data_IF_903451910426
#
_entry.id   IF_903451910426
#
_cell.length_a   1.000
_cell.length_b   1.000
_cell.length_c   1.000
_cell.angle_alpha   90.00
_cell.angle_beta   90.00
_cell.angle_gamma   90.00
#
_symmetry.space_group_name_H-M   'P 1'
#
loop_
_entity.id
_entity.type
_entity.pdbx_description
1 polymer ?
#
# COMPACT_ATOMS: atom_id res chain seq x y z
N UNK A 1 -3.91 -24.93 -25.56
CA UNK A 1 -3.49 -25.82 -24.71
C UNK A 1 -3.95 -25.09 -23.28
N UNK A 2 -5.13 -26.21 -22.75
CA UNK A 2 -5.82 -25.63 -21.37
C UNK A 2 -4.46 -26.03 -20.49
N UNK A 3 -4.40 -25.02 -19.44
CA UNK A 3 -2.95 -25.51 -18.48
C UNK A 3 -4.15 -25.76 -17.29
N UNK A 4 -3.49 -27.48 -16.88
CA UNK A 4 -3.86 -27.54 -15.70
C UNK A 4 -2.57 -27.32 -14.59
N UNK A 5 -3.86 -26.88 -13.80
CA UNK A 5 -3.17 -26.63 -12.18
C UNK A 5 -3.23 -27.71 -11.49
N UNK A 6 -2.01 -28.06 -10.39
CA UNK A 6 -2.10 -28.93 -9.24
C UNK A 6 -2.15 -28.40 -8.02
N UNK A 7 -3.03 -28.28 -7.24
CA UNK A 7 -3.17 -27.96 -5.95
C UNK A 7 -3.00 -28.61 -4.86
N UNK A 8 -2.50 -27.74 -3.94
CA UNK A 8 -1.98 -28.23 -2.34
C UNK A 8 -2.10 -27.70 -1.09
N UNK A 9 -2.81 -28.12 -0.09
CA UNK A 9 -2.55 -27.78 0.95
C UNK A 9 -1.20 -27.95 2.05
N UNK A 10 -0.94 -26.44 2.43
CA UNK A 10 0.05 -26.35 3.70
C UNK A 10 -0.39 -26.34 4.96
N UNK A 11 0.17 -27.52 5.54
CA UNK A 11 -0.65 -27.45 6.85
C UNK A 11 0.33 -27.56 7.85
N UNK A 12 0.61 -26.65 9.31
CA UNK A 12 0.94 -26.26 10.04
C UNK A 12 0.81 -26.61 11.67
N UNK A 13 1.60 -26.50 12.83
CA UNK A 13 1.07 -26.74 14.12
C UNK A 13 0.04 -25.79 14.27
N UNK A 14 0.00 -24.83 14.18
CA UNK A 14 -0.89 -23.88 14.37
C UNK A 14 -2.28 -23.79 13.09
N UNK A 15 -2.27 -24.46 12.03
CA UNK A 15 -3.09 -25.33 11.38
C UNK A 15 -3.03 -26.32 10.80
N UNK A 16 -3.47 -27.51 11.76
CA UNK A 16 -3.44 -28.87 11.19
C UNK A 16 -4.16 -29.67 10.20
N UNK A 17 -5.38 -29.28 10.01
CA UNK A 17 -6.48 -29.29 9.46
C UNK A 17 -6.44 -29.14 8.01
N UNK A 18 -6.70 -30.01 6.88
CA UNK A 18 -6.83 -30.04 5.56
C UNK A 18 -7.47 -29.72 4.77
N UNK A 19 -8.60 -29.12 5.67
CA UNK A 19 -10.41 -28.52 5.81
C UNK A 19 -10.13 -27.08 5.94
N UNK A 20 -8.81 -26.63 6.73
CA UNK A 20 -8.70 -25.47 6.91
C UNK A 20 -6.98 -25.21 7.43
N UNK A 21 -6.56 -25.36 5.72
CA UNK A 21 -5.01 -25.39 5.95
C UNK A 21 -4.33 -24.09 6.10
N UNK A 22 -2.92 -23.60 6.07
CA UNK A 22 -2.44 -22.34 6.75
C UNK A 22 -2.28 -21.54 5.41
N UNK A 23 -2.30 -22.30 4.23
CA UNK A 23 -2.16 -21.46 2.49
C UNK A 23 -2.60 -22.91 1.53
N UNK A 24 -3.07 -22.19 0.52
CA UNK A 24 -3.51 -23.15 -0.60
C UNK A 24 -2.20 -22.67 -1.71
N UNK A 25 -1.85 -23.60 -2.15
CA UNK A 25 -1.05 -23.49 -3.17
C UNK A 25 -1.15 -24.33 -4.79
N UNK A 26 -1.13 -23.37 -5.26
CA UNK A 26 -1.41 -24.01 -7.15
C UNK A 26 -0.44 -24.01 -7.85
N UNK A 27 0.75 -25.04 -8.62
CA UNK A 27 1.66 -25.30 -9.69
C UNK A 27 0.90 -25.51 -10.56
N UNK A 28 1.83 -24.92 -12.01
CA UNK A 28 1.25 -25.50 -12.97
C UNK A 28 2.53 -25.47 -14.43
N UNK A 29 2.63 -25.77 -15.20
CA UNK A 29 4.06 -25.42 -16.16
C UNK A 29 3.24 -25.01 -17.52
N UNK A 30 3.99 -23.82 -17.89
CA UNK A 30 3.92 -23.64 -19.25
C UNK A 30 4.33 -23.74 -20.64
N UNK A 31 4.38 -23.23 -21.68
CA UNK A 31 4.57 -24.01 -22.67
C UNK A 31 5.88 -24.01 -22.77
N UNK A 32 6.87 -23.24 -22.19
CA UNK A 32 8.54 -23.87 -22.31
C UNK A 32 9.00 -25.05 -21.14
N UNK A 33 8.28 -25.21 -20.84
CA UNK A 33 8.32 -26.22 -19.53
C UNK A 33 8.65 -25.66 -17.87
N UNK A 34 8.64 -24.51 -17.79
CA UNK A 34 9.05 -23.92 -16.63
C UNK A 34 8.19 -24.51 -15.80
N UNK A 35 8.20 -24.76 -14.59
CA UNK A 35 7.41 -24.65 -13.29
C UNK A 35 7.17 -23.46 -12.79
N UNK A 36 6.00 -23.31 -12.46
CA UNK A 36 5.24 -21.77 -11.63
C UNK A 36 4.46 -22.25 -10.68
N UNK A 37 4.76 -21.47 -9.30
CA UNK A 37 3.77 -21.85 -8.20
C UNK A 37 3.43 -20.43 -8.12
N UNK A 38 1.99 -20.62 -7.49
CA UNK A 38 0.96 -19.14 -7.01
C UNK A 38 0.39 -19.79 -5.14
N UNK A 39 0.52 -19.11 -4.20
CA UNK A 39 -0.36 -19.13 -3.20
C UNK A 39 -1.59 -18.15 -3.17
N UNK A 40 -2.52 -18.81 -2.48
CA UNK A 40 -3.80 -17.58 -2.41
C UNK A 40 -3.49 -16.86 -0.87
N UNK A 41 -3.24 -15.88 -0.91
CA UNK A 41 -3.10 -14.74 0.28
C UNK A 41 -3.57 -13.70 0.54
N UNK A 42 -3.23 -13.29 2.10
CA UNK A 42 -4.81 -12.67 2.52
C UNK A 42 -4.91 -11.58 2.07
N UNK A 43 -4.53 -10.96 1.02
CA UNK A 43 -5.09 -9.52 -0.20
C UNK A 43 -6.10 -10.72 -1.19
N UNK A 44 -6.71 -12.26 -1.00
CA UNK A 44 -7.77 -12.71 -1.62
C UNK A 44 -7.55 -12.88 -3.02
N UNK A 45 -6.14 -12.98 -3.19
CA UNK A 45 -5.83 -13.48 -4.63
C UNK A 45 -4.42 -14.36 -4.50
N UNK A 46 -4.54 -14.68 -6.03
CA UNK A 46 -3.31 -16.21 -6.05
C UNK A 46 -2.44 -14.86 -6.77
N UNK A 47 -1.04 -15.28 -5.83
CA UNK A 47 0.38 -14.31 -6.13
C UNK A 47 1.15 -15.62 -5.75
N UNK A 48 2.51 -14.86 -6.99
CA UNK A 48 3.34 -15.95 -7.10
C UNK A 48 4.25 -16.38 -5.95
N UNK A 49 4.31 -17.22 -5.57
CA UNK A 49 4.91 -18.04 -4.40
C UNK A 49 6.12 -19.06 -4.39
N UNK A 50 6.90 -19.31 -3.50
CA UNK A 50 7.30 -20.83 -3.26
C UNK A 50 7.47 -21.83 -2.29
N UNK A 51 5.94 -21.57 -1.69
CA UNK A 51 5.64 -22.74 -0.19
C UNK A 51 5.66 -24.07 -0.54
N UNK A 52 5.15 -24.58 -1.65
CA UNK A 52 5.78 -25.97 -2.08
C UNK A 52 7.34 -26.21 -2.45
N UNK A 53 7.80 -25.42 -2.88
CA UNK A 53 9.04 -25.77 -3.41
C UNK A 53 9.86 -25.61 -1.76
N UNK A 54 9.72 -24.46 -1.08
CA UNK A 54 10.25 -24.42 0.32
C UNK A 54 10.09 -25.68 1.31
N UNK A 55 8.72 -26.32 1.24
CA UNK A 55 8.08 -27.33 2.46
C UNK A 55 9.27 -28.46 1.50
N UNK A 56 9.16 -28.70 0.42
CA UNK A 56 9.63 -29.97 0.21
C UNK A 56 11.40 -29.91 0.28
N UNK A 57 11.64 -28.77 0.10
CA UNK A 57 13.12 -28.88 0.01
C UNK A 57 13.79 -28.27 1.68
N UNK A 58 12.77 -28.71 2.32
CA UNK A 58 13.05 -28.48 4.55
C UNK A 58 13.69 -26.86 4.34
N UNK A 59 13.22 -25.75 3.73
CA UNK A 59 13.25 -24.50 4.33
C UNK A 59 11.87 -24.01 4.84
N UNK A 60 11.20 -24.29 4.66
CA UNK A 60 9.44 -23.96 5.75
C UNK A 60 9.27 -24.98 5.75
N UNK A 61 8.75 -25.29 7.62
CA UNK A 61 8.27 -26.07 8.21
C UNK A 61 6.64 -26.05 7.80
N UNK A 62 6.10 -27.32 8.18
CA UNK A 62 5.22 -27.50 7.86
C UNK A 62 5.01 -29.28 6.91
N UNK A 63 3.86 -29.51 6.12
CA UNK A 63 3.97 -30.42 5.42
C UNK A 63 2.86 -30.13 3.98
N UNK A 64 2.88 -30.34 3.24
CA UNK A 64 2.22 -30.20 1.88
C UNK A 64 1.69 -31.21 1.16
N UNK A 65 0.34 -31.45 1.10
CA UNK A 65 -0.90 -32.26 0.80
C UNK A 65 -1.46 -31.70 -0.37
N UNK A 66 -1.13 -32.63 -1.44
CA UNK A 66 -2.40 -32.45 -2.99
C UNK A 66 -4.01 -32.48 -2.10
N UNK A 67 -4.48 -31.59 -3.03
CA UNK A 67 -6.16 -31.29 -2.89
C UNK A 67 -6.68 -31.03 -4.11
N UNK A 68 -8.04 -31.50 -4.17
CA UNK A 68 -8.70 -31.00 -5.36
C UNK A 68 -8.80 -29.60 -5.69
N UNK A 69 -8.94 -29.08 -6.69
CA UNK A 69 -9.40 -27.94 -7.09
C UNK A 69 -10.48 -27.31 -6.04
N UNK A 70 -11.69 -28.18 -5.91
CA UNK A 70 -12.80 -27.70 -5.03
C UNK A 70 -12.53 -27.43 -3.21
N UNK A 71 -11.33 -28.45 -2.95
CA UNK A 71 -11.02 -27.63 -2.04
C UNK A 71 -10.11 -26.55 -2.04
N UNK A 72 -9.39 -26.58 -3.04
CA UNK A 72 -9.01 -25.17 -3.21
C UNK A 72 -9.67 -24.04 -3.21
N UNK A 73 -11.27 -24.13 -4.11
CA UNK A 73 -12.38 -22.76 -4.14
C UNK A 73 -12.60 -22.85 -2.61
N UNK A 74 -13.07 -23.63 -2.11
CA UNK A 74 -13.33 -23.75 -0.33
C UNK A 74 -12.29 -22.74 0.61
N UNK A 75 -11.16 -23.24 -0.16
CA UNK A 75 -10.16 -22.27 1.25
C UNK A 75 -10.14 -20.76 0.32
N UNK A 76 -10.79 -20.31 -0.52
CA UNK A 76 -10.78 -19.22 -0.83
C UNK A 76 -11.86 -18.45 -0.02
N UNK A 77 -13.01 -19.12 0.32
CA UNK A 77 -13.93 -18.81 0.90
C UNK A 77 -13.50 -18.78 2.68
N UNK A 78 -12.65 -19.68 2.89
CA UNK A 78 -12.27 -19.63 4.39
C UNK A 78 -11.40 -18.38 4.60
N UNK A 79 -10.25 -18.26 3.53
CA UNK A 79 -9.44 -17.44 3.92
C UNK A 79 -10.32 -15.50 3.91
N UNK A 80 -10.93 -15.51 2.82
CA UNK A 80 -12.08 -14.62 3.05
C UNK A 80 -12.82 -14.31 4.32
N UNK A 81 -13.26 -15.25 5.01
CA UNK A 81 -13.44 -15.51 6.26
C UNK A 81 -12.98 -14.98 7.42
N UNK A 82 -11.96 -15.76 7.21
CA UNK A 82 -10.18 -14.81 8.15
C UNK A 82 -10.17 -13.75 8.22
N UNK A 83 -9.79 -13.29 7.05
CA UNK A 83 -9.64 -11.47 6.38
C UNK A 83 -10.87 -10.82 7.29
N UNK A 84 -12.07 -10.51 6.71
CA UNK A 84 -13.05 -10.92 7.99
C UNK A 84 -12.92 -10.67 9.23
N UNK A 85 -12.64 -12.05 9.60
CA UNK A 85 -12.53 -12.23 11.39
C UNK A 85 -11.57 -11.89 12.06
N UNK A 86 -10.56 -11.11 11.56
CA UNK A 86 -9.26 -10.17 11.07
C UNK A 86 -9.47 -8.89 11.18
N UNK A 87 -10.84 -8.20 11.02
CA UNK A 87 -11.11 -6.94 11.08
C UNK A 87 -11.81 -6.62 12.99
N UNK A 88 -11.85 -5.97 13.61
CA UNK A 88 -12.53 -5.47 14.44
C UNK A 88 -14.21 -6.29 14.58
N UNK A 89 -14.48 -6.94 15.38
CA UNK A 89 -15.87 -7.53 14.99
C UNK A 89 -17.02 -6.23 15.52
N UNK A 90 -16.41 -5.32 15.87
CA UNK A 90 -17.23 -4.11 16.40
C UNK A 90 -16.84 -2.50 15.45
N UNK A 91 -15.88 -2.99 15.08
CA UNK A 91 -15.03 -1.60 14.12
C UNK A 91 -14.35 -0.68 15.88
N UNK A 92 -14.17 -1.66 16.88
CA UNK A 92 -13.77 -0.42 17.55
C UNK A 92 -12.44 -0.93 17.44
N UNK A 93 -11.59 0.41 17.88
CA UNK A 93 -9.91 0.07 17.60
C UNK A 93 -9.59 1.12 19.06
N UNK A 94 -8.35 0.58 19.24
CA UNK A 94 -7.55 1.75 20.70
C UNK A 94 -6.49 2.69 19.53
N UNK A 95 -6.87 3.80 19.62
CA UNK A 95 -5.84 4.53 19.40
C UNK A 95 -4.20 5.24 20.27
N UNK A 96 -2.95 5.36 19.05
CA UNK A 96 -2.34 5.78 20.28
C UNK A 96 -1.70 6.34 19.53
N UNK A 97 -0.54 7.12 19.46
CA UNK A 97 0.63 7.42 19.15
C UNK A 97 1.91 7.59 19.33
N UNK A 98 2.75 6.80 18.42
CA UNK A 98 4.09 6.31 18.76
C UNK A 98 5.06 7.87 19.36
N UNK A 99 5.52 7.99 20.01
CA UNK A 99 6.43 9.40 20.69
C UNK A 99 7.94 8.50 20.50
N UNK A 100 8.78 9.67 20.28
CA UNK A 100 10.05 9.53 20.76
C UNK A 100 10.97 10.22 21.20
N UNK A 101 11.69 10.59 21.50
CA UNK A 101 12.86 11.11 21.77
C UNK A 101 13.17 12.29 20.86
N UNK A 102 12.75 12.46 19.41
CA UNK A 102 12.92 12.82 18.66
C UNK A 102 11.57 13.20 17.89
N UNK A 103 10.87 12.35 18.35
CA UNK A 103 9.43 12.96 17.56
C UNK A 103 8.24 12.87 19.04
N UNK A 104 8.34 13.93 19.58
CA UNK A 104 7.12 14.67 20.91
C UNK A 104 6.12 14.32 20.49
N UNK A 105 5.00 14.49 21.45
CA UNK A 105 3.49 14.40 20.87
C UNK A 105 3.10 15.05 20.28
N UNK A 106 3.44 16.51 19.73
CA UNK A 106 3.37 17.09 19.15
C UNK A 106 3.59 17.33 17.62
N UNK A 107 4.42 15.95 17.29
CA UNK A 107 5.12 15.80 16.38
C UNK A 107 5.62 13.97 15.93
N UNK A 108 4.37 13.55 16.69
CA UNK A 108 4.44 12.20 16.78
C UNK A 108 5.27 11.37 15.45
N UNK A 109 5.88 9.99 16.03
CA UNK A 109 6.56 9.47 14.70
C UNK A 109 5.45 8.67 13.65
N UNK A 110 4.29 8.06 14.50
CA UNK A 110 2.88 7.40 14.36
C UNK A 110 1.87 7.71 14.63
N UNK A 111 0.78 7.59 13.61
CA UNK A 111 -0.59 7.11 15.03
C UNK A 111 -1.00 5.71 14.14
N UNK A 112 -1.00 4.87 15.51
CA UNK A 112 -1.10 3.98 15.18
C UNK A 112 -3.12 3.47 15.67
N UNK A 113 -3.47 2.58 14.27
CA UNK A 113 -4.98 2.02 15.29
C UNK A 113 -4.58 0.65 15.96
N UNK A 114 -4.52 -0.48 16.85
CA UNK A 114 -4.85 -1.61 16.94
C UNK A 114 -6.13 -2.12 17.65
N UNK A 115 -6.35 -3.92 17.25
CA UNK A 115 -7.56 -4.24 18.11
C UNK A 115 -7.07 -5.34 17.87
N UNK A 116 -7.82 -6.26 18.65
CA UNK A 116 -8.00 -7.90 19.41
C UNK A 116 -9.13 -8.07 17.58
N UNK A 117 -8.55 -9.22 17.19
CA UNK A 117 -9.02 -10.17 15.88
C UNK A 117 -9.87 -11.15 17.14
N UNK A 118 -11.23 -11.91 16.27
CA UNK A 118 -12.15 -13.26 16.86
C UNK A 118 -10.88 -13.95 17.58
N UNK A 119 -9.86 -14.47 16.93
CA UNK A 119 -8.83 -15.34 17.24
C UNK A 119 -7.65 -15.01 18.33
N UNK A 120 -8.05 -13.62 18.89
CA UNK A 120 -7.26 -13.41 20.00
C UNK A 120 -5.77 -13.11 19.40
N UNK A 121 -5.21 -12.60 18.20
CA UNK A 121 -4.22 -12.23 17.67
C UNK A 121 -4.49 -10.74 17.83
N UNK A 122 -3.71 -9.91 18.06
CA UNK A 122 -3.29 -8.27 17.91
C UNK A 122 -3.26 -7.79 16.71
N UNK A 123 -4.48 -7.10 15.64
CA UNK A 123 -3.76 -6.37 14.78
C UNK A 123 -3.77 -4.58 14.91
N UNK A 124 -2.52 -4.25 13.79
CA UNK A 124 -2.09 -2.98 14.02
C UNK A 124 -2.19 -2.17 12.93
N UNK A 125 -2.07 -1.40 12.89
CA UNK A 125 -1.98 -0.44 11.29
C UNK A 125 -1.16 1.42 12.56
N UNK A 126 -0.65 1.80 11.46
CA UNK A 126 -0.28 3.07 11.21
C UNK A 126 -1.22 3.58 10.10
N UNK A 127 -1.11 4.94 10.05
CA UNK A 127 -1.95 5.67 9.49
C UNK A 127 -0.50 6.75 8.79
N UNK A 128 -0.56 6.39 6.96
CA UNK A 128 0.49 7.37 6.40
C UNK A 128 -0.59 8.51 5.30
N UNK A 129 0.01 9.54 5.30
CA UNK A 129 -0.65 10.75 4.54
C UNK A 129 -0.84 10.38 2.72
N UNK A 130 -0.18 9.42 2.47
CA UNK A 130 -0.57 8.46 0.73
C UNK A 130 -1.42 7.47 0.79
N UNK A 131 -1.56 6.56 1.78
CA UNK A 131 -1.90 5.49 1.66
C UNK A 131 -3.01 4.85 2.73
N UNK A 132 -3.24 6.23 3.51
CA UNK A 132 -4.06 6.11 4.91
C UNK A 132 -3.25 4.94 5.91
N UNK A 133 -4.13 4.03 6.07
CA UNK A 133 -4.18 2.87 7.47
C UNK A 133 -3.33 1.71 6.40
N UNK A 134 -2.12 1.96 7.11
CA UNK A 134 -1.37 0.75 6.75
C UNK A 134 -0.73 0.06 7.46
N UNK A 135 -0.75 -1.88 7.71
CA UNK A 135 -0.15 -2.78 8.26
C UNK A 135 1.60 -1.98 9.14
N UNK A 136 1.66 -2.28 10.44
CA UNK A 136 2.74 -1.72 10.70
C UNK A 136 3.31 -2.65 12.30
N UNK A 137 4.31 -2.57 12.60
CA UNK A 137 5.23 -3.72 12.99
C UNK A 137 5.70 -2.25 14.27
N UNK A 138 4.88 -1.21 14.94
CA UNK A 138 5.71 -0.66 15.54
C UNK A 138 5.29 -0.94 17.12
N UNK A 139 3.86 -1.46 17.69
CA UNK A 139 4.00 -1.85 19.07
C UNK A 139 4.65 -3.35 19.24
N UNK A 140 5.68 -4.07 18.51
CA UNK A 140 6.62 -4.83 18.51
C UNK A 140 8.04 -4.16 18.92
N UNK A 141 8.10 -3.07 17.90
CA UNK A 141 9.58 -2.74 18.03
C UNK A 141 9.58 -1.69 19.50
N UNK A 142 8.63 -1.42 19.89
CA UNK A 142 8.59 -0.65 20.85
C UNK A 142 8.57 -1.81 22.64
N UNK A 143 7.85 -3.13 22.12
CA UNK A 143 7.77 -4.40 23.25
C UNK A 143 9.34 -4.62 22.95
N UNK A 144 9.93 -4.83 22.26
CA UNK A 144 11.37 -5.35 22.13
C UNK A 144 12.37 -3.97 21.93
N UNK A 145 12.75 -2.78 22.65
CA UNK A 145 13.85 -2.09 22.44
C UNK A 145 14.13 -1.57 21.80
N UNK A 146 13.76 -1.68 20.37
CA UNK A 146 14.31 -1.27 18.78
C UNK A 146 13.93 -0.11 18.52
N UNK A 147 12.91 0.47 19.50
CA UNK A 147 12.44 2.52 19.21
C UNK A 147 12.57 2.83 20.43
N UNK A 148 13.23 3.93 20.69
CA UNK A 148 13.79 4.46 21.72
C UNK A 148 12.12 5.25 21.69
N UNK A 149 10.93 4.90 22.74
CA UNK A 149 9.68 5.49 23.05
C UNK A 149 8.46 4.69 23.48
N UNK A 150 7.21 5.61 23.34
CA UNK A 150 6.43 5.09 23.87
C UNK A 150 4.91 5.24 22.92
N UNK A 151 3.80 4.08 23.12
CA UNK A 151 2.35 4.21 22.62
C UNK A 151 1.67 4.99 23.85
N UNK A 152 1.48 6.12 23.26
CA UNK A 152 0.56 7.52 24.31
C UNK A 152 -0.80 6.87 23.68
N UNK A 153 -1.68 6.51 24.42
CA UNK A 153 -3.07 6.23 24.05
C UNK A 153 -4.11 7.74 23.46
N UNK A 154 -4.63 7.95 22.21
CA UNK A 154 -5.48 8.88 22.36
C UNK A 154 -7.10 8.49 22.07
N UNK A 155 -8.06 9.56 21.97
CA UNK A 155 -8.98 8.69 21.74
C UNK A 155 -9.39 9.22 19.90
N UNK A 156 -10.45 8.21 19.75
CA UNK A 156 -10.80 8.39 18.52
C UNK A 156 -11.32 9.76 17.43
N UNK A 157 -11.55 10.86 18.41
CA UNK A 157 -11.91 12.12 18.20
C UNK A 157 -10.92 12.76 18.02
N UNK A 158 -9.19 12.00 18.65
CA UNK A 158 -8.13 12.69 18.23
C UNK A 158 -7.58 12.55 17.16
N UNK A 159 -7.55 11.34 16.44
CA UNK A 159 -7.25 10.69 15.15
C UNK A 159 -6.94 11.39 14.19
N UNK A 160 -8.36 12.00 13.81
CA UNK A 160 -8.53 13.78 12.78
C UNK A 160 -7.54 14.62 12.85
N UNK A 161 -7.33 14.76 14.27
CA UNK A 161 -6.31 16.13 14.75
C UNK A 161 -5.10 15.54 14.06
N UNK A 162 -4.53 14.49 14.69
CA UNK A 162 -3.01 14.14 14.52
C UNK A 162 -3.10 13.49 12.81
N UNK A 163 -3.89 13.14 12.18
CA UNK A 163 -4.00 12.88 11.15
C UNK A 163 -3.40 14.20 10.11
N UNK A 164 -4.12 14.94 10.23
CA UNK A 164 -3.94 16.51 9.56
C UNK A 164 -2.39 17.20 10.25
N UNK A 165 -2.08 16.77 11.00
CA UNK A 165 -1.21 17.49 11.60
C UNK A 165 0.30 16.46 10.69
N UNK A 166 0.21 15.37 10.83
CA UNK A 166 0.98 14.38 9.34
C UNK A 166 1.17 14.92 8.31
N UNK A 167 -0.49 15.09 7.61
CA UNK A 167 -0.68 15.76 6.77
C UNK A 167 0.15 16.98 6.26
N UNK A 168 0.38 17.93 7.23
CA UNK A 168 0.98 18.66 7.12
C UNK A 168 2.36 18.46 7.30
N UNK A 169 2.88 17.89 8.13
CA UNK A 169 4.15 17.85 8.48
C UNK A 169 4.92 16.96 7.04
N UNK A 170 4.08 16.27 6.20
CA UNK A 170 4.42 15.48 5.01
C UNK A 170 4.83 16.51 4.06
N UNK A 171 3.42 17.49 3.87
CA UNK A 171 3.65 18.37 2.63
C UNK A 171 4.93 19.16 3.26
N UNK A 172 4.83 19.71 4.70
CA UNK A 172 6.55 20.76 4.56
C UNK A 172 7.85 19.85 4.67
N UNK A 173 8.00 18.73 5.19
CA UNK A 173 8.93 17.28 4.48
C UNK A 173 9.14 17.28 2.94
N UNK A 174 7.76 17.54 2.08
CA UNK A 174 8.37 17.39 0.68
C UNK A 174 8.34 18.46 0.03
N UNK A 175 8.28 19.63 0.96
CA UNK A 175 8.58 21.26 0.19
C UNK A 175 9.73 21.71 0.60
N UNK A 176 11.40 20.58 0.34
CA UNK A 176 12.36 20.68 0.46
C UNK A 176 13.08 20.95 -0.85
N UNK A 177 12.01 20.99 -1.84
CA UNK A 177 12.09 21.65 -2.99
C UNK A 177 10.61 22.44 -3.18
N UNK A 178 11.05 24.04 -3.28
CA UNK A 178 10.12 24.91 -3.41
C UNK A 178 9.54 24.39 -4.73
N UNK A 179 8.52 23.86 -5.21
CA UNK A 179 8.21 23.65 -6.32
C UNK A 179 6.59 24.42 -6.66
N UNK A 180 6.74 24.89 -7.60
CA UNK A 180 5.59 25.51 -8.58
C UNK A 180 5.45 24.96 -9.13
N UNK A 181 4.03 25.23 -9.27
CA UNK A 181 3.38 24.09 -9.99
C UNK A 181 2.19 24.80 -11.00
N UNK A 182 2.11 24.52 -12.32
CA UNK A 182 1.56 25.04 -13.45
C UNK A 182 0.53 24.30 -14.32
N UNK A 183 -0.70 24.67 -14.30
CA UNK A 183 -1.56 23.96 -15.20
C UNK A 183 -1.21 24.49 -16.98
N UNK A 184 -0.60 23.44 -17.70
CA UNK A 184 -0.84 24.17 -19.16
C UNK A 184 -2.12 24.21 -19.52
N UNK A 185 -2.70 24.78 -20.07
CA UNK A 185 -3.90 25.07 -20.93
C UNK A 185 -3.23 25.46 -22.75
N UNK A 186 -4.52 25.07 -23.05
CA UNK A 186 -4.54 25.27 -24.69
C UNK A 186 -5.80 25.12 -25.80
N UNK A 187 -6.50 25.59 -26.47
CA UNK A 187 -7.47 25.54 -27.37
C UNK A 187 -7.77 24.02 -27.34
N UNK A 188 -8.61 23.11 -26.57
CA UNK A 188 -9.03 21.98 -26.51
C UNK A 188 -8.58 21.59 -24.41
N UNK A 189 -8.06 22.11 -23.92
CA UNK A 189 -7.28 21.70 -22.66
C UNK A 189 -7.21 22.86 -21.96
N UNK A 190 -8.90 22.81 -21.08
CA UNK A 190 -8.93 24.11 -19.75
C UNK A 190 -8.27 23.51 -18.64
N UNK A 191 -8.95 24.58 -17.89
CA UNK A 191 -7.82 24.45 -16.89
C UNK A 191 -8.50 23.07 -16.04
N UNK A 192 -9.84 22.40 -15.69
CA UNK A 192 -10.69 21.91 -15.23
C UNK A 192 -9.60 20.11 -16.01
N UNK A 193 -9.49 20.21 -17.31
CA UNK A 193 -8.42 19.34 -17.50
C UNK A 193 -7.16 19.73 -18.78
N UNK A 194 -6.49 19.98 -17.76
CA UNK A 194 -5.52 20.82 -18.48
C UNK A 194 -4.50 19.83 -19.35
N UNK A 195 -3.78 20.30 -20.21
CA UNK A 195 -2.69 19.44 -21.48
C UNK A 195 -1.76 18.71 -20.88
N UNK A 196 -0.97 19.71 -19.69
CA UNK A 196 0.08 18.51 -18.86
C UNK A 196 -0.04 19.61 -17.38
N UNK A 197 0.30 19.49 -16.46
CA UNK A 197 0.94 19.78 -15.44
C UNK A 197 2.17 19.72 -15.25
N UNK A 198 3.06 21.25 -14.54
CA UNK A 198 4.18 21.37 -14.78
C UNK A 198 5.05 21.55 -12.97
N UNK A 199 5.65 20.91 -13.16
CA UNK A 199 6.43 21.84 -11.86
C UNK A 199 7.47 22.33 -11.92
N UNK A 200 7.82 23.43 -11.11
CA UNK A 200 9.24 24.32 -11.93
C UNK A 200 9.98 24.80 -10.42
N UNK A 201 11.20 24.31 -9.97
CA UNK A 201 11.98 24.70 -8.74
C UNK A 201 13.05 24.93 -9.09
N UNK A 202 14.11 25.44 -8.13
CA UNK A 202 15.34 26.04 -8.17
C UNK A 202 16.60 24.96 -7.41
N UNK A 203 17.56 24.53 -8.59
CA UNK A 203 18.35 23.89 -8.30
C UNK A 203 19.61 24.60 -8.45
N UNK A 204 20.79 24.68 -7.57
CA UNK A 204 22.03 25.28 -8.05
C UNK A 204 21.95 26.73 -8.39
N UNK A 205 20.70 27.45 -7.85
CA UNK A 205 20.24 28.60 -8.91
C UNK A 205 19.87 28.95 -10.10
N UNK A 206 19.85 27.61 -10.69
CA UNK A 206 19.20 27.13 -12.04
C UNK A 206 17.49 26.92 -12.13
N UNK A 207 16.57 27.35 -12.83
CA UNK A 207 15.67 27.04 -13.28
C UNK A 207 15.56 25.28 -13.34
N UNK A 208 14.65 24.25 -12.99
CA UNK A 208 14.67 23.05 -13.14
C UNK A 208 13.54 23.13 -13.44
N UNK A 209 12.47 22.21 -14.45
CA UNK A 209 11.11 22.20 -14.95
C UNK A 209 10.89 20.73 -15.30
N UNK A 210 9.48 20.21 -14.78
CA UNK A 210 9.33 18.97 -15.05
C UNK A 210 8.07 19.19 -15.55
N UNK A 211 7.13 17.99 -16.23
CA UNK A 211 6.02 17.80 -16.67
C UNK A 211 5.91 16.66 -16.14
N UNK A 212 4.40 16.67 -15.89
CA UNK A 212 3.58 15.24 -15.46
C UNK A 212 3.35 14.62 -16.95
N UNK A 213 3.75 13.06 -17.60
CA UNK A 213 3.50 12.89 -19.00
C UNK A 213 2.54 11.51 -18.23
N UNK A 214 2.14 11.42 -19.60
CA UNK A 214 1.23 9.86 -19.61
C UNK A 214 1.14 8.85 -19.06
N UNK A 215 2.69 8.97 -19.07
CA UNK A 215 2.68 7.29 -18.31
C UNK A 215 2.87 7.62 -16.77
N UNK A 216 2.80 8.63 -16.48
CA UNK A 216 2.12 9.24 -14.93
C UNK A 216 3.45 9.25 -14.13
N UNK A 217 4.54 9.74 -15.17
CA UNK A 217 5.88 9.79 -14.11
C UNK A 217 6.11 12.00 -14.34
N UNK A 218 7.42 11.92 -13.61
CA UNK A 218 7.94 13.48 -13.98
C UNK A 218 9.01 13.11 -14.98
N UNK A 219 8.76 13.96 -15.95
CA UNK A 219 9.97 13.91 -17.14
C UNK A 219 10.30 15.43 -17.43
N UNK A 220 11.80 15.27 -17.37
CA UNK A 220 12.06 16.67 -17.61
C UNK A 220 11.43 17.87 -18.72
N UNK A 221 11.40 18.68 -19.04
CA UNK A 221 10.41 19.94 -20.05
C UNK A 221 11.09 21.11 -19.95
N UNK A 222 10.33 22.25 -20.97
CA UNK A 222 10.37 23.04 -21.62
C UNK A 222 9.10 24.09 -21.79
N UNK A 223 8.25 23.65 -21.23
CA UNK A 223 6.95 23.65 -21.55
C UNK A 223 6.61 25.33 -21.31
N UNK A 224 7.14 25.84 -20.07
CA UNK A 224 6.87 27.00 -19.51
C UNK A 224 7.83 28.11 -20.36
N UNK A 225 8.91 27.74 -21.55
CA UNK A 225 9.16 28.66 -22.03
C UNK A 225 8.82 28.83 -23.54
N UNK A 226 8.06 27.49 -23.85
CA UNK A 226 7.60 27.86 -25.10
C UNK A 226 6.41 29.11 -24.81
N UNK A 227 6.35 29.89 -25.81
CA UNK A 227 5.65 31.40 -26.55
C UNK A 227 3.95 30.75 -26.72
N UNK A 228 4.01 29.30 -26.85
CA UNK A 228 2.68 29.37 -27.53
C UNK A 228 1.84 28.59 -26.45
N UNK A 229 2.22 28.55 -25.12
CA UNK A 229 1.48 27.56 -23.94
C UNK A 229 0.43 29.20 -22.89
N UNK A 230 0.07 28.74 -22.62
CA UNK A 230 -0.75 29.51 -21.28
C UNK A 230 -0.59 28.63 -20.10
N UNK A 231 0.12 29.43 -19.29
CA UNK A 231 0.78 28.55 -17.92
C UNK A 231 -0.04 29.43 -16.66
N UNK A 232 -1.23 28.57 -16.41
CA UNK A 232 -1.89 29.29 -14.92
C UNK A 232 -1.13 28.47 -13.41
N UNK A 233 -0.88 29.30 -12.34
CA UNK A 233 -0.32 28.72 -11.73
C UNK A 233 -1.42 27.92 -10.51
N UNK A 234 -1.11 26.59 -10.27
CA UNK A 234 -2.25 25.89 -9.11
C UNK A 234 -1.36 25.52 -8.20
N UNK A 235 -2.42 24.92 -7.17
CA UNK A 235 -1.37 24.18 -5.93
C UNK A 235 -1.07 22.49 -6.31
N UNK A 236 -0.52 22.47 -5.16
CA UNK A 236 0.13 21.22 -5.20
C UNK A 236 -1.76 19.96 -5.10
N UNK A 237 -2.80 20.21 -4.11
CA UNK A 237 -3.62 19.40 -4.46
C UNK A 237 -4.50 19.47 -5.67
N UNK A 238 -4.40 20.38 -6.75
CA UNK A 238 -4.53 20.50 -7.93
C UNK A 238 -3.80 19.34 -8.78
N UNK A 239 -2.51 19.63 -8.71
CA UNK A 239 -2.08 18.41 -9.42
C UNK A 239 -2.31 16.89 -8.68
N UNK A 240 -2.73 16.68 -7.40
CA UNK A 240 -3.09 15.46 -7.17
C UNK A 240 -4.03 14.97 -7.89
N UNK A 241 -5.32 15.94 -7.31
CA UNK A 241 -6.79 15.64 -8.63
C UNK A 241 -6.19 15.28 -10.12
N UNK A 242 -5.44 16.04 -11.01
CA UNK A 242 -4.95 15.78 -12.05
C UNK A 242 -4.17 14.53 -12.42
N UNK A 243 -3.00 14.07 -11.43
CA UNK A 243 -2.60 12.97 -11.52
C UNK A 243 -3.81 11.52 -11.54
N UNK A 244 -4.81 11.81 -10.15
CA UNK A 244 -6.08 11.17 -10.18
C UNK A 244 -7.03 11.04 -11.28
N UNK A 245 -7.42 11.59 -12.08
CA UNK A 245 -7.69 12.21 -13.55
C UNK A 245 -6.73 10.83 -14.42
N UNK A 246 -5.61 11.31 -14.72
CA UNK A 246 -4.68 10.64 -15.89
C UNK A 246 -4.89 9.37 -15.68
N UNK A 247 -4.73 9.19 -14.35
CA UNK A 247 -4.90 7.41 -13.59
C UNK A 247 -6.17 6.61 -14.42
N UNK A 248 -7.19 6.99 -14.09
CA UNK A 248 -8.66 6.75 -14.58
C UNK A 248 -8.44 6.67 -16.05
N UNK A 249 -8.23 7.73 -16.65
CA UNK A 249 -8.35 6.99 -18.11
C UNK A 249 -7.36 6.43 -18.72
N UNK A 250 -6.31 6.15 -18.27
CA UNK A 250 -4.88 5.01 -18.50
C UNK A 250 -5.59 3.65 -18.78
N UNK A 251 -6.83 3.55 -17.48
CA UNK A 251 -7.12 2.72 -17.31
C UNK A 251 -8.04 2.02 -17.92
N UNK A 252 -9.15 3.00 -18.87
CA UNK A 252 -10.19 2.98 -19.60
C UNK A 252 -9.96 2.63 -21.21
N UNK A 253 -8.27 2.92 -21.44
CA UNK A 253 -7.89 2.89 -23.03
C UNK A 253 -7.07 0.95 -23.06
#
# INVERSE_FOLDING_TARGET
MTIGYSYFAHVTPSHPALDDPSVVCRQWTDEQGDLHEEQYTAALRWQRGYTVSNVRNGKLAGEIHPITEEAALRFEEIQAARVRDNDPGAGQYGYSLVVTSLNPVDSPRAILRSWHSSQGSVGEQAWTPTHGWVTSNYSYELANDHLDGDAVGITEEQVEHYQELAYRNYLDATRFIDYHYFAIITEGHPLNDPQAVVRQWKENGAFKEEQYAVDLKWEPSDLLRQQEVQAVPIDAYAVDVFKFAQLKRSQND
#
